data_IF_470427273319
#
_entry.id   IF_470427273319
#
_cell.length_a   1.000
_cell.length_b   1.000
_cell.length_c   1.000
_cell.angle_alpha   90.00
_cell.angle_beta   90.00
_cell.angle_gamma   90.00
#
_symmetry.space_group_name_H-M   'P 1'
#
loop_
_entity.id
_entity.type
_entity.pdbx_description
1 polymer ?
#
# COMPACT_ATOMS: atom_id res chain seq x y z
N UNK A 1 23.00 -14.02 1.38
CA UNK A 1 22.60 -12.90 0.82
C UNK A 1 21.71 -13.31 1.82
N UNK A 2 21.79 -12.01 2.76
CA UNK A 2 20.48 -11.67 3.90
C UNK A 2 18.93 -11.83 3.39
N UNK A 3 18.43 -12.96 3.66
CA UNK A 3 16.81 -12.49 3.38
C UNK A 3 16.30 -11.96 4.34
N UNK A 4 16.56 -11.38 5.51
CA UNK A 4 16.43 -10.06 6.07
C UNK A 4 16.19 -8.84 5.89
N UNK A 5 16.98 -8.54 5.10
CA UNK A 5 17.13 -7.05 4.40
C UNK A 5 16.17 -6.93 3.40
N UNK A 6 15.93 -7.66 2.56
CA UNK A 6 14.70 -7.60 1.88
C UNK A 6 13.49 -7.82 2.32
N UNK A 7 13.31 -7.90 3.48
CA UNK A 7 11.62 -7.34 3.87
C UNK A 7 11.80 -6.52 4.85
N UNK A 8 13.10 -6.24 5.46
CA UNK A 8 12.89 -4.59 6.07
C UNK A 8 12.89 -3.52 5.27
N UNK A 9 13.10 -3.47 3.69
CA UNK A 9 12.74 -2.45 2.57
C UNK A 9 11.05 -2.98 2.23
N UNK A 10 10.45 -3.88 2.70
CA UNK A 10 9.15 -3.65 2.14
C UNK A 10 7.99 -4.15 3.04
N UNK A 11 8.27 -3.86 4.64
CA UNK A 11 7.32 -3.10 5.53
C UNK A 11 7.55 -1.90 5.83
N UNK A 12 5.92 -1.08 5.71
CA UNK A 12 5.99 0.11 5.51
C UNK A 12 6.64 0.67 7.05
N UNK A 13 5.92 -0.08 7.82
CA UNK A 13 6.40 0.33 9.48
C UNK A 13 6.01 -0.90 10.43
N UNK A 14 7.23 -1.16 11.24
CA UNK A 14 6.85 -1.74 12.74
C UNK A 14 5.64 -1.13 13.25
N UNK A 15 4.76 -1.30 13.72
CA UNK A 15 3.43 -0.71 14.24
C UNK A 15 3.16 -1.85 15.69
N UNK A 16 3.32 -0.80 16.83
CA UNK A 16 3.27 -1.23 18.43
C UNK A 16 1.86 -0.70 18.85
N UNK A 17 0.62 -1.46 19.15
CA UNK A 17 -0.54 -1.44 19.69
C UNK A 17 -0.29 -1.55 20.89
N UNK A 18 -0.79 -0.27 21.81
CA UNK A 18 -1.33 -0.09 23.14
C UNK A 18 -3.07 -0.42 23.47
N UNK A 19 -2.87 -1.61 24.54
CA UNK A 19 -4.29 -1.31 25.18
C UNK A 19 -5.23 0.28 24.73
N UNK A 20 -7.05 0.06 24.99
CA UNK A 20 -7.55 0.41 24.79
C UNK A 20 -7.42 1.67 25.56
N UNK A 21 -7.04 2.81 25.16
CA UNK A 21 -7.69 4.19 25.87
C UNK A 21 -8.57 5.02 25.61
N UNK A 22 -9.64 5.47 26.16
CA UNK A 22 -10.78 5.79 26.64
C UNK A 22 -11.07 7.38 25.70
N UNK A 23 -11.87 8.03 24.59
CA UNK A 23 -12.08 8.89 24.19
C UNK A 23 -12.02 10.21 24.83
N UNK A 24 -11.22 10.93 25.11
CA UNK A 24 -10.75 12.50 25.25
C UNK A 24 -9.39 12.80 25.48
N UNK A 25 -8.95 12.97 24.15
CA UNK A 25 -7.71 14.46 23.42
C UNK A 25 -7.70 14.05 22.21
N UNK A 26 -8.25 14.07 20.96
CA UNK A 26 -7.81 14.92 19.68
C UNK A 26 -7.70 16.21 19.20
N UNK A 27 -6.90 16.97 19.64
CA UNK A 27 -6.55 18.33 18.81
C UNK A 27 -4.98 18.10 18.22
N UNK A 28 -5.02 18.13 17.13
CA UNK A 28 -4.19 19.00 16.30
C UNK A 28 -3.59 18.39 15.04
N UNK A 29 -4.49 19.84 13.99
CA UNK A 29 -3.15 19.80 12.76
C UNK A 29 -2.54 18.76 12.00
N UNK A 30 -3.13 18.65 10.80
CA UNK A 30 -2.57 17.98 9.63
C UNK A 30 -1.27 19.13 9.48
N UNK A 31 0.16 18.86 9.03
CA UNK A 31 0.62 18.51 7.28
C UNK A 31 1.36 17.93 7.02
N UNK A 32 1.49 17.45 5.67
CA UNK A 32 2.29 16.81 4.95
C UNK A 32 3.02 15.78 4.54
N UNK A 33 3.13 15.25 3.57
CA UNK A 33 3.57 14.14 2.54
C UNK A 33 5.49 14.00 3.13
N UNK A 34 5.46 12.83 3.87
CA UNK A 34 6.62 12.77 4.07
C UNK A 34 6.98 11.10 3.48
N UNK A 35 7.76 11.06 2.84
CA UNK A 35 8.19 10.09 2.51
C UNK A 35 8.82 9.17 3.86
N UNK A 36 8.13 8.37 4.51
CA UNK A 36 8.59 7.82 5.77
C UNK A 36 9.67 6.62 5.28
N UNK A 37 10.40 7.05 4.76
CA UNK A 37 11.63 6.35 4.79
C UNK A 37 12.58 6.69 6.06
N UNK A 38 12.23 6.98 7.01
CA UNK A 38 13.10 7.39 8.61
C UNK A 38 12.63 6.56 9.33
N UNK A 39 12.76 5.04 10.04
CA UNK A 39 13.48 4.96 11.27
C UNK A 39 14.51 3.96 11.30
N UNK A 40 15.62 3.70 11.68
CA UNK A 40 16.58 2.83 11.94
C UNK A 40 17.48 2.45 11.00
N UNK A 41 18.29 2.86 10.20
CA UNK A 41 19.54 2.49 9.88
C UNK A 41 20.78 3.08 10.53
N UNK A 42 21.14 2.99 11.75
CA UNK A 42 22.52 3.15 11.91
C UNK A 42 23.48 2.56 10.76
N UNK A 43 24.00 3.37 10.36
CA UNK A 43 25.34 2.77 9.63
C UNK A 43 26.62 3.17 9.83
N UNK A 44 26.93 2.20 10.27
CA UNK A 44 29.11 2.38 11.19
C UNK A 44 29.45 3.51 9.99
N UNK A 45 29.67 4.65 10.87
CA UNK A 45 31.13 5.12 10.45
C UNK A 45 32.36 5.39 11.94
N UNK A 46 32.57 4.02 11.58
CA UNK A 46 33.60 4.13 12.38
C UNK A 46 34.62 5.26 12.40
N UNK A 47 34.39 6.54 13.88
CA UNK A 47 35.19 7.38 14.07
C UNK A 47 36.28 6.84 15.61
N UNK A 48 37.16 6.14 15.35
CA UNK A 48 38.00 5.50 16.11
C UNK A 48 38.82 7.11 16.68
N UNK A 49 38.27 7.35 17.76
CA UNK A 49 38.94 7.93 19.34
C UNK A 49 37.72 8.43 20.20
N UNK A 50 36.86 7.78 20.60
CA UNK A 50 36.11 8.29 21.72
C UNK A 50 35.65 6.94 22.41
N UNK A 51 36.08 6.50 23.30
CA UNK A 51 35.43 5.46 24.05
C UNK A 51 34.29 6.02 25.14
N UNK A 52 33.20 6.62 24.84
CA UNK A 52 32.36 6.56 25.40
C UNK A 52 31.31 5.25 25.21
N UNK A 53 31.49 4.55 27.03
CA UNK A 53 30.51 3.47 26.77
C UNK A 53 28.69 4.29 26.88
N UNK A 54 28.26 3.75 25.90
CA UNK A 54 26.77 4.24 25.43
C UNK A 54 26.50 3.00 26.02
N UNK A 55 25.60 2.40 27.31
CA UNK A 55 24.69 1.73 27.46
C UNK A 55 23.42 1.84 26.70
N UNK A 56 23.59 1.29 25.52
CA UNK A 56 22.26 0.67 24.50
C UNK A 56 21.28 0.13 25.56
N UNK A 57 20.09 1.03 26.25
CA UNK A 57 19.20 0.40 26.68
C UNK A 57 18.42 -0.43 26.27
N UNK A 58 19.02 -2.21 25.71
CA UNK A 58 18.35 -3.09 24.90
C UNK A 58 16.77 -3.27 25.66
N UNK A 59 16.10 -2.86 25.08
CA UNK A 59 14.31 -2.72 25.16
C UNK A 59 13.68 -4.18 25.32
N UNK A 60 12.91 -5.23 25.64
CA UNK A 60 12.56 -6.40 25.91
C UNK A 60 11.03 -6.46 25.64
N UNK A 61 10.75 -7.77 25.12
CA UNK A 61 9.09 -7.98 25.09
C UNK A 61 8.61 -7.88 26.95
N UNK A 62 9.48 -8.34 27.79
CA UNK A 62 8.97 -8.46 29.22
C UNK A 62 8.86 -7.03 29.60
N UNK A 63 8.86 -6.23 28.97
CA UNK A 63 9.22 -4.32 29.28
C UNK A 63 7.60 -4.32 28.74
N UNK A 64 6.62 -4.70 28.08
CA UNK A 64 5.26 -4.44 28.17
C UNK A 64 4.40 -5.46 28.54
N UNK A 65 2.89 -5.27 29.13
CA UNK A 65 1.92 -5.82 29.81
C UNK A 65 1.78 -7.24 29.12
N UNK A 66 1.24 -7.78 29.84
CA UNK A 66 0.82 -9.33 28.97
C UNK A 66 -0.24 -9.18 28.16
N UNK A 67 -0.27 -9.86 26.88
CA UNK A 67 -1.12 -9.72 25.77
C UNK A 67 -0.60 -8.50 24.80
N UNK A 68 0.09 -7.99 25.60
CA UNK A 68 0.81 -6.85 24.25
C UNK A 68 0.34 -7.46 22.95
N UNK A 69 0.74 -6.92 21.83
CA UNK A 69 0.64 -6.86 20.28
C UNK A 69 1.93 -6.25 19.63
N UNK A 70 2.87 -7.02 19.42
CA UNK A 70 3.88 -6.59 18.12
C UNK A 70 3.59 -7.17 17.39
N UNK A 71 3.50 -5.51 15.65
CA UNK A 71 2.69 -6.33 14.84
C UNK A 71 3.91 -5.35 13.50
N UNK A 72 3.55 -5.91 12.61
CA UNK A 72 3.86 -4.87 11.51
C UNK A 72 2.46 -4.56 10.05
N UNK A 73 2.46 -3.86 9.34
CA UNK A 73 1.64 -2.84 8.56
C UNK A 73 2.61 -2.77 7.08
N UNK A 74 1.00 -3.22 6.37
CA UNK A 74 0.76 -2.46 4.77
C UNK A 74 0.04 -2.33 3.94
N UNK A 75 -0.27 -1.52 3.02
CA UNK A 75 -1.09 -0.77 2.40
C UNK A 75 -1.03 -1.87 1.05
N UNK A 76 -2.35 -2.20 0.68
CA UNK A 76 -2.79 -2.69 -0.50
C UNK A 76 -2.15 -2.15 -1.72
N UNK A 77 -1.83 -0.74 -1.73
CA UNK A 77 -1.40 -0.48 -3.35
C UNK A 77 0.31 0.05 -3.21
N UNK A 78 0.76 -0.11 -1.89
CA UNK A 78 2.22 -0.26 -1.69
C UNK A 78 2.87 -1.19 -1.75
N UNK A 79 1.90 -2.75 -1.70
CA UNK A 79 3.09 -3.61 -1.74
C UNK A 79 2.36 -4.63 -2.78
N UNK A 80 0.68 -4.69 -2.91
CA UNK A 80 0.15 -5.45 -3.96
C UNK A 80 0.60 -5.44 -5.19
N UNK A 81 0.89 -4.80 -6.46
CA UNK A 81 0.96 -5.18 -7.48
C UNK A 81 0.16 -5.63 -8.14
N UNK A 82 -0.08 -6.31 -9.10
CA UNK A 82 -1.00 -6.96 -10.03
C UNK A 82 -1.87 -5.97 -10.33
N UNK A 83 -1.47 -4.79 -11.22
CA UNK A 83 -2.79 -3.91 -10.82
C UNK A 83 -3.96 -3.97 -11.93
N UNK A 84 -3.75 -4.85 -12.87
CA UNK A 84 -4.96 -5.01 -13.67
C UNK A 84 -4.96 -6.61 -13.96
N UNK A 85 -4.59 -7.77 -13.42
CA UNK A 85 -4.81 -8.82 -12.78
C UNK A 85 -6.21 -9.17 -12.42
N UNK A 86 -6.78 -10.34 -13.15
CA UNK A 86 -7.68 -11.30 -12.04
C UNK A 86 -9.04 -10.44 -12.01
N UNK A 87 -9.02 -9.65 -13.40
CA UNK A 87 -10.16 -8.30 -12.91
C UNK A 87 -10.39 -7.37 -11.88
N UNK A 88 -9.45 -7.28 -11.36
CA UNK A 88 -8.93 -5.80 -10.40
C UNK A 88 -9.34 -4.45 -11.45
N UNK A 89 -9.77 -3.61 -11.56
CA UNK A 89 -9.57 -2.16 -12.22
C UNK A 89 -8.51 -1.18 -11.53
N UNK A 90 -8.40 -0.68 -12.51
CA UNK A 90 -7.91 0.92 -11.84
C UNK A 90 -8.49 1.27 -10.79
N UNK A 91 -7.35 1.92 -9.98
CA UNK A 91 -7.81 2.78 -8.78
C UNK A 91 -7.24 4.17 -9.17
N UNK A 92 -7.37 5.17 -8.52
CA UNK A 92 -7.04 6.48 -8.17
C UNK A 92 -5.36 6.60 -8.48
N UNK A 93 -4.95 6.09 -7.82
CA UNK A 93 -3.26 5.85 -7.29
C UNK A 93 -2.60 5.16 -8.96
N UNK A 94 -3.47 4.27 -9.55
CA UNK A 94 -3.38 4.01 -11.03
C UNK A 94 -3.12 4.78 -12.05
N UNK A 95 -4.26 5.55 -12.19
CA UNK A 95 -4.94 6.25 -13.26
C UNK A 95 -3.71 7.88 -12.84
N UNK A 96 -3.33 8.12 -11.48
CA UNK A 96 -2.88 9.23 -10.99
C UNK A 96 -1.52 8.90 -11.31
N UNK A 97 -0.25 7.91 -11.54
CA UNK A 97 0.62 7.45 -11.72
C UNK A 97 0.74 6.94 -13.30
N UNK A 98 0.05 6.75 -13.58
CA UNK A 98 -0.33 7.09 -15.69
C UNK A 98 -0.46 8.48 -16.24
N UNK A 99 -0.64 9.55 -15.23
CA UNK A 99 -1.48 10.88 -15.51
C UNK A 99 -0.13 11.79 -16.00
N UNK A 100 0.01 12.42 -17.04
CA UNK A 100 1.11 13.05 -17.41
C UNK A 100 1.52 14.13 -15.87
N UNK A 101 2.13 14.33 -15.45
CA UNK A 101 2.89 15.17 -14.13
C UNK A 101 3.41 16.29 -14.81
N UNK A 102 3.47 17.23 -13.88
CA UNK A 102 4.00 18.57 -13.89
C UNK A 102 5.66 18.60 -13.44
N UNK A 103 6.42 17.57 -13.65
CA UNK A 103 7.51 17.40 -13.02
C UNK A 103 8.42 16.69 -14.65
N UNK A 104 9.56 17.47 -14.15
CA UNK A 104 10.56 16.81 -15.55
C UNK A 104 11.64 15.89 -15.45
N UNK A 105 11.30 14.34 -15.44
CA UNK A 105 12.25 13.90 -15.08
C UNK A 105 12.62 12.48 -16.22
N UNK A 106 12.04 12.43 -17.43
CA UNK A 106 12.09 11.42 -18.65
C UNK A 106 12.19 11.89 -19.94
N UNK A 107 13.21 11.16 -20.96
CA UNK A 107 13.33 12.01 -22.39
C UNK A 107 13.26 11.45 -23.09
N UNK A 108 11.45 11.85 -23.63
CA UNK A 108 11.13 10.96 -25.07
C UNK A 108 11.32 11.62 -25.77
N UNK A 109 11.89 10.78 -27.33
CA UNK A 109 12.16 11.59 -28.39
C UNK A 109 11.40 10.94 -29.63
N UNK A 110 10.63 12.09 -29.91
CA UNK A 110 9.71 11.90 -30.94
C UNK A 110 10.70 12.40 -32.40
N UNK A 111 10.32 11.83 -33.56
CA UNK A 111 10.71 12.03 -35.06
C UNK A 111 9.34 12.20 -35.84
N UNK A 112 9.02 13.26 -36.64
CA UNK A 112 8.06 13.49 -37.31
C UNK A 112 8.39 14.18 -38.94
N UNK A 113 7.71 13.49 -39.77
CA UNK A 113 8.36 14.15 -41.35
C UNK A 113 7.06 15.27 -41.84
N UNK A 114 7.41 16.24 -41.94
CA UNK A 114 6.65 17.26 -42.72
C UNK A 114 6.48 17.29 -43.99
N UNK A 115 5.85 16.77 -44.69
CA UNK A 115 5.95 17.05 -46.42
C UNK A 115 5.50 17.85 -47.14
N UNK A 116 5.31 19.09 -46.64
CA UNK A 116 5.03 20.67 -46.56
C UNK A 116 5.89 22.06 -47.34
N UNK A 117 7.02 21.48 -46.63
CA UNK A 117 8.14 21.97 -47.13
C UNK A 117 9.88 21.67 -46.92
N UNK A 118 10.29 21.10 -47.63
CA UNK A 118 12.05 20.62 -47.77
C UNK A 118 12.16 19.70 -46.53
N UNK A 119 12.09 18.66 -46.91
CA UNK A 119 12.65 17.44 -45.32
C UNK A 119 13.49 18.20 -44.24
N UNK A 120 12.21 18.63 -43.12
CA UNK A 120 13.00 19.04 -42.23
C UNK A 120 12.06 17.99 -41.29
N UNK A 121 13.23 17.37 -40.77
CA UNK A 121 13.03 16.18 -39.39
C UNK A 121 13.01 17.04 -38.03
N UNK A 122 11.43 17.28 -37.93
CA UNK A 122 11.55 18.22 -36.32
C UNK A 122 11.36 16.81 -34.94
N UNK A 123 12.96 17.16 -34.70
CA UNK A 123 12.33 16.51 -33.07
C UNK A 123 12.22 17.21 -32.16
N UNK A 124 10.75 16.86 -31.79
CA UNK A 124 9.94 17.55 -30.20
C UNK A 124 10.51 16.40 -28.95
N UNK A 125 11.34 17.79 -28.30
CA UNK A 125 11.77 17.07 -26.86
C UNK A 125 10.34 16.98 -26.07
N UNK A 126 9.92 16.25 -25.26
CA UNK A 126 8.86 16.61 -24.44
C UNK A 126 9.29 15.97 -23.13
N UNK A 127 9.24 17.09 -22.19
CA UNK A 127 9.46 16.20 -20.62
C UNK A 127 8.54 16.16 -19.90
N UNK A 128 7.99 15.18 -19.36
CA UNK A 128 6.93 14.93 -18.77
C UNK A 128 6.99 13.58 -17.53
N UNK A 129 7.16 13.84 -16.32
CA UNK A 129 6.94 12.76 -15.83
C UNK A 129 5.30 12.09 -15.70
N UNK A 130 4.94 10.54 -15.40
CA UNK A 130 3.81 10.21 -14.98
C UNK A 130 3.49 10.45 -13.64
N UNK A 131 2.45 11.38 -13.07
CA UNK A 131 2.23 11.25 -11.81
C UNK A 131 3.01 12.33 -11.69
N UNK A 132 2.85 13.30 -10.29
CA UNK A 132 4.00 14.33 -9.77
C UNK A 132 4.48 13.14 -9.07
N UNK A 133 4.89 12.57 -9.54
CA UNK A 133 5.81 11.40 -8.60
C UNK A 133 7.82 11.53 -8.82
N UNK A 134 8.41 11.31 -7.79
CA UNK A 134 9.34 12.43 -7.93
C UNK A 134 10.74 11.33 -8.58
N UNK A 135 10.08 10.46 -8.91
CA UNK A 135 10.91 9.38 -9.59
C UNK A 135 10.31 8.81 -11.27
N UNK A 136 8.94 8.90 -11.14
CA UNK A 136 8.08 8.36 -12.18
C UNK A 136 7.76 7.06 -11.82
N UNK A 137 8.15 6.83 -10.71
CA UNK A 137 7.41 4.91 -10.26
C UNK A 137 6.04 5.08 -10.37
N UNK A 138 5.54 3.72 -9.91
CA UNK A 138 4.31 3.20 -10.01
C UNK A 138 4.08 1.85 -9.01
N UNK A 139 2.82 1.57 -8.97
CA UNK A 139 2.53 0.54 -8.40
C UNK A 139 2.20 -0.49 -8.90
N UNK A 140 2.14 -0.64 -10.39
CA UNK A 140 1.82 -1.59 -11.12
C UNK A 140 2.45 -3.35 -10.67
N UNK A 141 3.40 -3.20 -10.02
CA UNK A 141 4.02 -4.11 -9.30
C UNK A 141 4.49 -4.37 -8.26
N UNK A 142 4.74 -3.06 -7.45
CA UNK A 142 5.19 -2.71 -6.07
C UNK A 142 6.00 -4.10 -5.83
N UNK A 143 5.69 -4.82 -4.57
CA UNK A 143 6.32 -5.49 -4.20
C UNK A 143 6.00 -6.67 -4.34
N UNK A 144 5.22 -6.70 -5.06
CA UNK A 144 4.56 -7.95 -6.14
C UNK A 144 3.78 -9.27 -4.57
N UNK A 145 3.52 -8.42 -3.20
CA UNK A 145 2.44 -9.10 -2.51
C UNK A 145 1.00 -10.33 -2.88
N UNK A 146 0.67 -8.93 -4.05
CA UNK A 146 -0.30 -10.60 -4.74
C UNK A 146 -0.31 -11.84 -5.35
N UNK A 147 1.42 -12.10 -6.12
CA UNK A 147 1.45 -13.28 -6.11
C UNK A 147 2.43 -14.07 -4.70
N UNK A 148 3.40 -13.08 -4.00
CA UNK A 148 3.93 -13.40 -3.06
C UNK A 148 3.73 -13.55 -1.61
N UNK A 149 2.35 -13.21 -1.36
CA UNK A 149 2.15 -12.90 -0.22
C UNK A 149 2.23 -14.25 0.87
N UNK A 150 2.54 -15.46 0.54
CA UNK A 150 3.11 -16.73 0.44
C UNK A 150 4.47 -16.61 1.53
N UNK A 151 5.00 -15.98 1.05
CA UNK A 151 6.67 -15.58 1.08
C UNK A 151 6.27 -14.60 2.07
N UNK A 152 5.87 -13.67 1.98
CA UNK A 152 5.86 -12.43 3.00
C UNK A 152 5.17 -13.11 4.61
N UNK A 153 4.02 -13.87 4.46
CA UNK A 153 3.36 -14.47 5.54
C UNK A 153 4.55 -15.51 6.37
N UNK A 154 5.20 -15.71 5.80
CA UNK A 154 6.55 -16.63 6.11
C UNK A 154 7.73 -16.03 6.99
N UNK A 155 7.71 -14.88 6.64
CA UNK A 155 8.77 -13.91 7.15
C UNK A 155 8.15 -13.45 8.24
N UNK A 156 7.01 -12.67 8.35
CA UNK A 156 6.26 -12.35 9.55
C UNK A 156 5.86 -13.61 10.17
N UNK A 157 5.84 -14.37 10.07
CA UNK A 157 6.19 -15.71 10.91
C UNK A 157 7.42 -15.94 11.67
N UNK A 158 8.23 -15.79 10.83
CA UNK A 158 9.78 -15.99 11.50
C UNK A 158 10.93 -14.59 12.54
N UNK A 159 9.81 -13.59 11.96
CA UNK A 159 9.43 -12.30 13.43
C UNK A 159 9.32 -12.49 14.60
N UNK A 160 8.43 -13.08 14.48
CA UNK A 160 7.75 -13.91 15.89
C UNK A 160 6.98 -12.93 15.95
N UNK A 161 6.07 -12.07 15.21
CA UNK A 161 4.81 -11.30 15.54
C UNK A 161 3.81 -11.65 15.71
N UNK A 162 2.91 -10.63 16.71
CA UNK A 162 1.72 -11.47 17.07
C UNK A 162 0.48 -11.14 15.96
N UNK A 163 0.59 -10.14 15.02
CA UNK A 163 -0.51 -9.21 14.53
C UNK A 163 0.24 -9.03 13.09
N UNK A 164 -0.61 -8.98 12.12
CA UNK A 164 -0.37 -8.06 10.86
C UNK A 164 -1.37 -7.51 10.57
N UNK A 165 -1.28 -5.96 10.36
CA UNK A 165 -2.41 -5.17 9.84
C UNK A 165 -2.02 -4.78 8.22
N UNK A 166 -3.07 -5.36 7.15
CA UNK A 166 -3.00 -5.47 5.95
C UNK A 166 -4.61 -4.21 5.73
N UNK A 167 -4.27 -3.65 4.47
CA UNK A 167 -5.56 -3.24 3.71
C UNK A 167 -6.03 -3.85 2.35
N UNK A 168 -7.67 -3.75 2.51
CA UNK A 168 -7.75 -4.63 1.22
C UNK A 168 -8.16 -3.10 0.36
N UNK A 169 -8.00 -3.47 -0.88
CA UNK A 169 -7.80 -3.01 -2.33
C UNK A 169 -9.24 -3.29 -2.44
N UNK A 170 -9.93 -1.80 -2.62
CA UNK A 170 -11.39 -1.43 -3.17
C UNK A 170 -11.58 -2.08 -4.70
N UNK A 171 -10.85 -1.66 -5.81
CA UNK A 171 -10.86 -1.70 -6.91
C UNK A 171 -10.40 -3.29 -7.43
N UNK A 172 -10.46 -3.89 -6.37
CA UNK A 172 -9.36 -4.97 -6.63
C UNK A 172 -10.72 -6.42 -6.16
N UNK A 173 -11.74 -5.86 -4.89
CA UNK A 173 -12.76 -6.73 -4.51
C UNK A 173 -14.35 -6.23 -5.44
N UNK A 174 -14.17 -4.54 -5.47
CA UNK A 174 -15.55 -4.17 -6.31
C UNK A 174 -14.90 -3.27 -7.29
N UNK A 175 -14.42 -3.68 -8.36
CA UNK A 175 -13.95 -2.85 -9.95
C UNK A 175 -14.35 -1.71 -10.32
N UNK A 176 -15.83 -2.26 -10.03
CA UNK A 176 -16.88 -0.60 -10.49
C UNK A 176 -17.15 -0.16 -8.79
N UNK A 177 -16.94 -0.34 -8.35
CA UNK A 177 -17.14 0.20 -6.49
C UNK A 177 -18.88 -0.63 -6.79
N UNK A 178 -19.65 0.89 -6.35
CA UNK A 178 -21.05 -0.17 -6.26
C UNK A 178 -21.91 -0.05 -7.65
N UNK A 179 -21.38 -0.40 -8.80
CA UNK A 179 -22.02 -0.02 -9.96
C UNK A 179 -21.34 -1.71 -10.72
N UNK A 180 -20.99 -2.51 -10.19
CA UNK A 180 -20.95 -3.62 -10.60
C UNK A 180 -20.72 -4.90 -9.51
N UNK A 181 -20.36 -5.65 -9.87
CA UNK A 181 -20.72 -6.77 -9.06
C UNK A 181 -18.84 -7.30 -8.47
N UNK A 182 -19.40 -8.61 -7.00
CA UNK A 182 -18.26 -8.51 -6.37
C UNK A 182 -17.01 -9.51 -7.46
N UNK A 183 -15.30 -9.09 -7.09
CA UNK A 183 -14.64 -9.93 -8.08
C UNK A 183 -14.49 -10.93 -7.12
N UNK A 184 -14.44 -12.44 -7.61
CA UNK A 184 -14.53 -13.48 -6.67
C UNK A 184 -13.18 -14.00 -6.30
N UNK A 185 -12.23 -13.10 -7.29
CA UNK A 185 -10.87 -13.28 -7.30
C UNK A 185 -9.90 -12.97 -6.53
N UNK A 186 -10.49 -11.61 -6.28
CA UNK A 186 -9.93 -10.66 -5.38
C UNK A 186 -10.61 -11.12 -4.20
N UNK A 187 -11.79 -11.38 -4.12
CA UNK A 187 -11.98 -12.47 -2.15
C UNK A 187 -10.87 -13.32 -2.14
N UNK A 188 -10.78 -14.15 -2.99
CA UNK A 188 -10.07 -15.59 -2.65
C UNK A 188 -8.79 -14.92 -2.37
N UNK A 189 -8.37 -14.24 -3.19
CA UNK A 189 -6.77 -13.33 -2.61
C UNK A 189 -6.92 -12.77 -1.21
N UNK A 190 -7.61 -12.35 -0.63
CA UNK A 190 -7.97 -12.05 0.62
C UNK A 190 -8.14 -12.88 1.55
N UNK A 191 -8.58 -13.89 1.13
CA UNK A 191 -9.21 -14.93 1.80
C UNK A 191 -7.91 -16.57 2.34
N UNK A 192 -7.10 -16.53 0.82
CA UNK A 192 -5.96 -16.96 1.11
C UNK A 192 -5.16 -16.43 2.02
N UNK A 193 -4.72 -15.08 2.12
CA UNK A 193 -4.20 -14.27 3.65
C UNK A 193 -4.73 -14.56 4.73
N UNK A 194 -5.81 -14.48 5.19
CA UNK A 194 -6.61 -14.45 6.42
C UNK A 194 -6.53 -16.19 6.70
N UNK A 195 -6.50 -17.00 5.87
CA UNK A 195 -6.45 -18.51 6.50
C UNK A 195 -5.31 -18.84 6.29
N UNK A 196 -3.85 -18.44 5.97
CA UNK A 196 -2.43 -18.63 6.25
C UNK A 196 -2.19 -17.77 7.29
N UNK A 197 -2.71 -16.75 7.68
CA UNK A 197 -2.14 -15.89 8.96
C UNK A 197 -2.91 -16.27 10.00
N UNK A 198 -4.15 -16.99 10.25
CA UNK A 198 -4.87 -17.69 11.12
C UNK A 198 -4.13 -19.26 11.54
N UNK A 199 -4.33 -19.93 10.59
CA UNK A 199 -2.79 -20.87 10.37
C UNK A 199 -2.26 -20.70 11.29
N UNK A 200 -1.25 -19.59 11.19
CA UNK A 200 0.16 -19.45 12.09
C UNK A 200 -0.03 -18.88 13.27
N UNK A 201 -1.32 -18.23 13.70
CA UNK A 201 -1.43 -17.90 14.78
C UNK A 201 -1.93 -16.62 14.80
N UNK A 202 -1.19 -15.89 14.00
CA UNK A 202 -1.15 -14.43 13.56
C UNK A 202 -2.16 -13.71 13.55
N UNK A 203 -2.91 -12.92 14.25
CA UNK A 203 -3.84 -12.08 14.45
C UNK A 203 -3.87 -10.94 12.73
N UNK A 204 -4.75 -11.44 12.37
CA UNK A 204 -5.26 -10.12 10.80
C UNK A 204 -5.72 -9.04 11.76
N UNK A 205 -4.92 -7.53 11.47
CA UNK A 205 -6.31 -6.63 11.38
C UNK A 205 -6.08 -5.63 10.25
N UNK A 206 -7.93 -6.02 9.79
CA UNK A 206 -8.11 -5.54 8.30
C UNK A 206 -8.24 -3.93 7.98
N UNK A 207 -7.92 -3.36 7.54
CA UNK A 207 -7.92 -1.68 6.86
C UNK A 207 -8.90 -1.71 5.77
N UNK A 208 -9.96 -0.92 6.41
CA UNK A 208 -11.59 -1.10 5.02
C UNK A 208 -11.20 -0.07 3.59
N UNK A 209 -10.09 0.93 3.87
CA UNK A 209 -9.85 1.92 3.36
C UNK A 209 -8.57 2.53 3.77
N UNK A 210 -7.47 2.54 2.52
CA UNK A 210 -6.03 2.96 2.66
C UNK A 210 -5.93 3.98 1.34
N UNK A 211 -6.87 4.63 1.35
CA UNK A 211 -6.50 5.98 0.05
C UNK A 211 -6.66 5.22 -1.07
N UNK A 212 -6.95 3.76 -1.44
CA UNK A 212 -7.14 3.37 -3.06
C UNK A 212 -8.59 3.33 -3.10
N UNK A 213 -9.52 3.56 -4.15
CA UNK A 213 -10.87 3.66 -4.73
C UNK A 213 -10.93 3.70 -6.32
N UNK A 214 -12.11 2.80 -6.63
CA UNK A 214 -11.70 2.19 -8.69
C UNK A 214 -12.31 3.94 -8.54
N UNK A 215 -11.48 4.12 -9.92
CA UNK A 215 -11.16 5.36 -10.51
C UNK A 215 -12.76 5.51 -11.44
N UNK A 216 -13.40 4.74 -11.55
CA UNK A 216 -14.85 5.24 -11.48
C UNK A 216 -16.14 5.65 -11.02
N UNK A 217 -14.96 6.06 -9.25
CA UNK A 217 -15.97 6.84 -8.56
C UNK A 217 -15.44 8.18 -8.64
N UNK A 218 -14.20 8.69 -9.34
CA UNK A 218 -13.91 9.78 -9.39
C UNK A 218 -14.37 10.09 -10.85
N UNK A 219 -14.12 9.30 -11.96
CA UNK A 219 -15.11 9.87 -13.28
C UNK A 219 -16.68 10.46 -13.24
N UNK A 220 -17.43 9.71 -12.54
CA UNK A 220 -18.68 9.59 -11.99
C UNK A 220 -18.89 10.95 -11.15
N UNK A 221 -18.41 10.80 -10.33
CA UNK A 221 -18.46 12.00 -9.54
C UNK A 221 -17.70 12.95 -8.87
N UNK A 222 -16.22 12.82 -8.96
CA UNK A 222 -15.02 13.20 -8.67
C UNK A 222 -14.87 12.60 -7.04
N UNK A 223 -15.24 11.40 -6.66
CA UNK A 223 -15.54 10.86 -5.55
C UNK A 223 -15.64 11.08 -4.60
N UNK A 224 -14.83 11.30 -3.25
CA UNK A 224 -14.81 11.92 -2.18
C UNK A 224 -15.02 13.40 -2.20
N UNK A 225 -14.86 14.03 -3.25
CA UNK A 225 -15.25 15.93 -3.41
C UNK A 225 -16.76 15.94 -3.36
N UNK A 226 -17.50 15.13 -4.13
CA UNK A 226 -18.93 14.83 -4.41
C UNK A 226 -19.84 14.38 -2.90
N UNK A 227 -20.72 14.90 -2.75
CA UNK A 227 -21.79 13.90 -1.86
C UNK A 227 -22.17 13.25 -2.30
N UNK A 228 -22.67 13.13 -3.29
CA UNK A 228 -23.29 11.74 -4.24
C UNK A 228 -22.58 10.66 -3.97
N UNK A 229 -21.24 10.35 -3.33
CA UNK A 229 -20.57 9.49 -2.61
C UNK A 229 -21.05 8.78 -1.64
N UNK A 230 -21.64 9.36 -0.54
CA UNK A 230 -22.05 9.23 0.33
C UNK A 230 -23.73 8.69 0.03
N UNK A 231 -24.04 8.61 -0.81
CA UNK A 231 -25.81 8.96 -1.30
C UNK A 231 -26.16 7.36 -1.44
N UNK A 232 -26.17 6.36 -0.42
CA UNK A 232 -26.70 4.84 -0.85
C UNK A 232 -28.38 5.17 -0.71
N UNK A 233 -28.42 4.34 -1.97
CA UNK A 233 -30.28 4.30 -2.58
C UNK A 233 -30.55 3.76 -0.92
N UNK A 234 -32.08 3.97 -0.96
CA UNK A 234 -33.26 3.73 0.04
C UNK A 234 -33.71 2.80 -0.53
N UNK A 235 -32.91 1.35 0.27
CA UNK A 235 -32.94 -0.16 -0.17
C UNK A 235 -31.69 -0.49 -0.64
N UNK A 236 -30.82 -0.09 -0.11
CA UNK A 236 -29.04 -0.94 -0.08
C UNK A 236 -29.20 -2.42 -0.31
N UNK A 237 -29.04 -3.48 -1.86
CA UNK A 237 -28.98 -4.38 -1.35
C UNK A 237 -27.44 -4.49 -1.11
N UNK A 238 -27.56 -5.10 0.12
CA UNK A 238 -26.28 -5.30 1.18
C UNK A 238 -25.54 -6.39 0.26
N UNK A 239 -24.93 -6.50 -0.42
CA UNK A 239 -23.56 -7.69 -1.08
C UNK A 239 -22.93 -7.73 0.18
N UNK A 240 -23.36 -9.09 1.06
CA UNK A 240 -22.92 -9.35 2.42
C UNK A 240 -21.50 -9.74 1.62
N UNK A 241 -20.48 -8.50 1.57
CA UNK A 241 -18.99 -9.40 1.19
C UNK A 241 -18.38 -10.28 2.38
N UNK A 242 -18.68 -11.54 1.81
CA UNK A 242 -18.14 -12.79 3.16
C UNK A 242 -17.16 -12.87 2.98
N UNK A 243 -15.91 -12.13 3.31
CA UNK A 243 -14.37 -12.08 4.00
C UNK A 243 -14.69 -13.07 4.84
N UNK A 244 -14.76 -14.59 4.41
CA UNK A 244 -14.31 -15.44 5.67
C UNK A 244 -13.05 -16.16 5.59
N UNK A 245 -12.53 -16.09 7.01
CA UNK A 245 -11.52 -16.95 7.34
C UNK A 245 -12.13 -18.52 7.69
N UNK A 246 -11.61 -20.00 7.18
CA UNK A 246 -12.03 -21.27 7.77
C UNK A 246 -10.71 -21.50 8.27
N UNK A 247 -10.85 -21.34 9.81
CA UNK A 247 -10.09 -22.28 10.78
C UNK A 247 -10.33 -23.98 10.09
N UNK A 248 -9.13 -24.27 9.46
CA UNK A 248 -9.38 -25.18 9.27
C UNK A 248 -8.94 -26.60 10.08
N UNK A 249 -10.42 -27.27 10.44
CA UNK A 249 -10.22 -28.23 11.38
C UNK A 249 -9.67 -29.61 11.56
#
# INVERSE_FOLDING_TARGET
MNLDRIFVDRLEHIFIMGAPIKETDMRIGFPRWVCSCCFFLDLFLVDSKTHTSFHEEVIKRSDFPDGFLFGVATSAYQIEGAYLEDGKSLNNWDVFALSPGNKINQLTIGCSIDSSLHYHIRLTITLQCLGNIENGDNGFIADDHYHRYLEDINIIQSLGIDAYRFSISWSRVLPRGRFGDVNPNGIMFYNKILDNLLLRGIRPFVTIYHYDFPQELEDRYGSWLSPLMQYVKKNPIFYSIKINAKLLS
#
